data_IF_305367284774
#
_entry.id   IF_305367284774
#
_cell.length_a   1.000
_cell.length_b   1.000
_cell.length_c   1.000
_cell.angle_alpha   90.00
_cell.angle_beta   90.00
_cell.angle_gamma   90.00
#
_symmetry.space_group_name_H-M   'P 1'
#
loop_
_entity.id
_entity.type
_entity.pdbx_description
1 polymer ?
#
# COMPACT_ATOMS: atom_id res chain seq x y z
N UNK A 1 -1.67 -4.63 -9.04
CA UNK A 1 -0.80 -3.36 -8.50
C UNK A 1 -0.92 -3.16 -6.89
N UNK A 2 -1.81 -3.56 -6.08
CA UNK A 2 -1.95 -3.67 -5.12
C UNK A 2 -0.91 -4.66 -4.53
N UNK A 3 -0.21 -5.16 -4.86
CA UNK A 3 0.51 -6.54 -4.20
C UNK A 3 2.10 -5.67 -4.28
N UNK A 4 2.54 -5.04 -5.27
CA UNK A 4 3.97 -4.46 -5.31
C UNK A 4 4.11 -3.24 -4.73
N UNK A 5 2.93 -2.43 -3.58
CA UNK A 5 3.05 -1.61 -2.94
C UNK A 5 2.63 -2.14 -1.57
N UNK A 6 2.70 -3.11 -1.20
CA UNK A 6 2.56 -4.04 -0.02
C UNK A 6 3.48 -3.82 0.68
N UNK A 7 3.91 -3.06 2.21
CA UNK A 7 4.90 -2.65 2.44
C UNK A 7 5.61 -0.85 2.06
N UNK A 8 5.13 -0.21 1.52
CA UNK A 8 5.33 0.77 1.24
C UNK A 8 3.88 1.73 1.73
N UNK A 9 4.26 2.93 2.61
CA UNK A 9 3.25 3.41 3.43
C UNK A 9 2.08 4.44 2.73
N UNK A 10 1.05 4.61 3.13
CA UNK A 10 -0.12 5.12 2.11
C UNK A 10 0.07 5.83 1.52
N UNK A 11 0.70 6.87 1.78
CA UNK A 11 1.32 8.54 1.35
C UNK A 11 1.79 7.99 -0.33
N UNK A 12 3.06 7.11 -0.41
CA UNK A 12 4.02 7.07 -1.74
C UNK A 12 2.66 6.04 -2.39
N UNK A 13 2.40 5.11 -1.76
CA UNK A 13 1.17 4.54 -2.40
C UNK A 13 -0.06 5.27 -3.35
N UNK A 14 -0.09 6.14 -2.90
CA UNK A 14 -1.49 7.05 -3.26
C UNK A 14 -0.41 8.02 -4.49
N UNK A 15 0.58 8.83 -4.25
CA UNK A 15 1.33 9.44 -5.16
C UNK A 15 1.33 8.55 -6.62
N UNK A 16 1.98 6.94 -6.20
CA UNK A 16 1.81 6.06 -7.39
C UNK A 16 1.06 5.89 -7.99
N UNK A 17 -0.24 5.81 -7.14
CA UNK A 17 -1.40 5.40 -7.73
C UNK A 17 -2.08 6.65 -8.67
N UNK A 18 -2.05 7.95 -8.41
CA UNK A 18 -2.08 9.11 -8.70
C UNK A 18 -1.11 10.22 -10.51
N UNK A 19 -0.06 9.02 -9.79
CA UNK A 19 0.81 9.55 -11.28
C UNK A 19 0.40 8.39 -12.31
N UNK A 20 0.12 7.17 -12.15
CA UNK A 20 -0.72 6.10 -12.96
C UNK A 20 -1.85 6.66 -13.57
N UNK A 21 -2.93 7.06 -12.71
CA UNK A 21 -4.24 7.59 -13.00
C UNK A 21 -3.88 8.89 -13.73
N UNK A 22 -3.01 9.91 -13.39
CA UNK A 22 -2.53 10.74 -14.36
C UNK A 22 -2.51 10.58 -16.22
N UNK A 23 -1.38 9.47 -16.15
CA UNK A 23 -1.02 8.86 -17.47
C UNK A 23 -1.92 8.34 -18.04
N UNK A 24 -3.31 7.66 -17.36
CA UNK A 24 -4.01 7.74 -18.04
C UNK A 24 -5.26 8.41 -18.62
N UNK A 25 -5.14 9.27 -18.13
CA UNK A 25 -6.18 10.24 -18.16
C UNK A 25 -5.74 10.93 -20.12
N UNK A 26 -4.66 10.89 -20.30
CA UNK A 26 -4.05 11.59 -21.42
C UNK A 26 -4.31 10.18 -22.69
N UNK A 27 -4.84 9.33 -21.97
CA UNK A 27 -5.43 8.32 -23.43
C UNK A 27 -6.73 8.28 -23.36
N UNK A 28 -7.15 7.84 -25.01
CA UNK A 28 -8.91 7.98 -25.13
C UNK A 28 -9.04 6.35 -24.22
N UNK A 29 -10.70 6.22 -23.83
CA UNK A 29 -10.79 5.35 -23.18
C UNK A 29 -10.82 3.67 -23.46
N UNK A 30 -10.62 3.44 -24.74
CA UNK A 30 -9.81 1.87 -25.46
C UNK A 30 -8.28 1.68 -25.27
N UNK A 31 -8.02 2.97 -25.69
CA UNK A 31 -6.25 2.87 -25.19
C UNK A 31 -6.08 2.89 -23.68
N UNK A 32 -7.05 3.41 -22.74
CA UNK A 32 -6.38 3.28 -21.32
C UNK A 32 -6.89 2.06 -20.85
N UNK A 33 -7.98 1.28 -21.34
CA UNK A 33 -8.47 0.37 -21.59
C UNK A 33 -7.35 -1.15 -21.81
N UNK A 34 -6.74 -0.87 -23.28
CA UNK A 34 -5.68 -1.96 -23.01
C UNK A 34 -4.07 -1.73 -22.04
N UNK A 35 -4.18 -0.32 -22.17
CA UNK A 35 -3.21 0.15 -21.30
C UNK A 35 -2.90 -0.79 -19.55
N UNK A 36 -4.29 -0.41 -18.77
CA UNK A 36 -4.33 -1.37 -18.07
C UNK A 36 -4.55 -2.48 -18.25
N UNK A 37 -5.20 -3.54 -19.00
CA UNK A 37 -5.08 -4.83 -18.86
C UNK A 37 -3.08 -4.94 -19.64
N UNK A 38 -2.41 -4.77 -20.37
CA UNK A 38 -1.07 -4.80 -20.43
C UNK A 38 -0.24 -4.74 -19.08
N UNK A 39 -0.08 -3.53 -18.12
CA UNK A 39 -0.16 -3.31 -17.25
C UNK A 39 -0.29 -4.66 -15.82
N UNK A 40 -1.69 -4.75 -15.59
CA UNK A 40 -1.87 -6.08 -14.95
C UNK A 40 -1.15 -7.55 -15.63
N UNK A 41 -1.53 -7.52 -16.82
CA UNK A 41 -0.43 -8.77 -17.29
C UNK A 41 1.31 -8.93 -17.26
N UNK A 42 1.72 -7.62 -17.25
CA UNK A 42 3.39 -7.85 -16.58
C UNK A 42 3.48 -7.43 -15.25
N UNK A 43 2.35 -7.00 -14.44
CA UNK A 43 2.90 -7.23 -13.10
C UNK A 43 3.48 -8.34 -12.08
N UNK A 44 3.05 -9.15 -12.91
CA UNK A 44 3.77 -10.52 -12.16
C UNK A 44 5.12 -10.89 -12.80
N UNK A 45 5.58 -10.48 -14.03
CA UNK A 45 6.73 -10.41 -14.63
C UNK A 45 7.80 -9.63 -14.21
N UNK A 46 7.28 -8.65 -14.06
CA UNK A 46 8.43 -7.36 -13.30
C UNK A 46 8.47 -7.83 -11.91
N UNK A 47 7.57 -8.00 -10.78
CA UNK A 47 7.64 -8.63 -10.11
C UNK A 47 7.98 -10.26 -9.87
N UNK A 48 8.72 -10.95 -10.64
CA UNK A 48 9.74 -12.01 -10.91
C UNK A 48 10.78 -11.50 -11.28
N UNK A 49 11.56 -10.06 -11.87
CA UNK A 49 12.68 -9.68 -12.09
C UNK A 49 13.05 -8.65 -10.80
N UNK A 50 12.38 -8.16 -10.31
CA UNK A 50 12.31 -7.64 -9.09
C UNK A 50 13.12 -8.31 -8.11
N UNK A 51 12.69 -9.62 -7.67
CA UNK A 51 12.76 -10.47 -6.45
C UNK A 51 13.70 -11.63 -7.27
N UNK A 52 14.28 -11.59 -8.24
CA UNK A 52 15.10 -12.59 -8.48
C UNK A 52 15.08 -14.47 -8.03
N UNK A 53 13.96 -14.63 -7.96
CA UNK A 53 13.77 -15.53 -7.45
C UNK A 53 13.53 -15.99 -5.85
N UNK A 54 14.16 -14.75 -5.23
CA UNK A 54 13.48 -14.49 -4.13
C UNK A 54 12.04 -15.02 -3.39
N UNK A 55 11.88 -14.91 -2.05
CA UNK A 55 10.77 -15.61 -1.75
C UNK A 55 9.35 -14.93 -2.06
N UNK A 56 8.53 -15.37 -3.01
CA UNK A 56 7.27 -15.58 -2.83
C UNK A 56 7.08 -14.63 -1.57
N UNK A 57 6.61 -13.71 -2.17
CA UNK A 57 5.53 -12.54 -1.31
C UNK A 57 4.44 -13.44 -0.23
N UNK A 58 5.29 -13.19 1.35
CA UNK A 58 4.54 -13.99 2.26
C UNK A 58 2.41 -13.52 1.57
N UNK A 59 1.99 -15.09 1.95
CA UNK A 59 0.22 -14.72 1.63
C UNK A 59 -0.49 -13.58 2.23
N UNK A 60 -0.77 -13.11 2.17
CA UNK A 60 -1.52 -12.11 2.59
C UNK A 60 -2.28 -12.27 4.20
N UNK A 61 -1.49 -11.69 5.35
CA UNK A 61 -1.96 -12.61 6.63
C UNK A 61 -3.26 -13.05 6.12
N UNK A 62 -3.89 -14.36 6.29
CA UNK A 62 -5.35 -14.41 7.04
C UNK A 62 -5.45 -13.24 8.15
N UNK A 63 -6.29 -12.39 7.65
CA UNK A 63 -7.27 -11.07 8.59
C UNK A 63 -7.74 -11.68 9.85
N UNK A 64 -7.44 -11.62 11.08
CA UNK A 64 -7.84 -12.36 12.07
C UNK A 64 -8.86 -11.30 12.38
N UNK A 65 -10.00 -12.31 13.45
CA UNK A 65 -11.18 -11.57 12.96
C UNK A 65 -11.65 -9.90 14.03
N UNK A 66 -10.46 -9.90 15.18
CA UNK A 66 -10.20 -8.58 15.78
C UNK A 66 -9.19 -7.59 14.80
N UNK A 67 -9.02 -8.34 13.37
CA UNK A 67 -8.47 -6.96 12.93
C UNK A 67 -9.35 -6.51 11.79
N UNK A 68 -10.27 -7.30 11.47
CA UNK A 68 -11.25 -7.35 10.40
C UNK A 68 -12.24 -6.07 11.05
N UNK A 69 -12.63 -6.53 12.43
CA UNK A 69 -13.85 -5.39 12.91
C UNK A 69 -13.06 -4.49 13.73
N UNK A 70 -11.81 -4.00 13.14
CA UNK A 70 -11.48 -2.83 13.65
C UNK A 70 -10.72 -2.91 15.08
N UNK A 71 -11.20 -3.58 16.16
CA UNK A 71 -11.16 -3.99 17.40
C UNK A 71 -9.57 -4.42 17.66
N UNK A 72 -9.08 -5.00 17.31
CA UNK A 72 -7.87 -5.42 18.16
C UNK A 72 -6.54 -5.88 16.82
N UNK A 73 -6.26 -4.53 16.90
CA UNK A 73 -4.37 -4.33 16.00
C UNK A 73 -3.36 -4.49 17.30
N UNK A 74 -2.51 -4.77 16.97
CA UNK A 74 -1.27 -5.01 17.52
C UNK A 74 0.13 -3.86 16.32
N UNK A 75 -0.12 -2.86 16.94
CA UNK A 75 0.46 -1.71 16.03
C UNK A 75 2.15 -1.88 16.18
N UNK A 76 2.87 -2.04 15.31
CA UNK A 76 4.25 -1.74 15.02
C UNK A 76 4.63 -0.80 14.54
N UNK A 77 5.89 -0.43 14.98
CA UNK A 77 6.72 0.73 14.15
C UNK A 77 7.50 0.09 13.05
N UNK A 78 7.39 0.59 12.35
CA UNK A 78 8.20 -0.02 11.14
C UNK A 78 8.94 1.20 10.12
N UNK A 79 10.58 0.91 9.36
CA UNK A 79 10.98 1.46 8.67
C UNK A 79 10.96 1.18 7.19
N UNK A 80 10.60 2.57 6.25
CA UNK A 80 10.57 2.32 4.59
C UNK A 80 12.33 2.34 4.23
N UNK A 81 12.66 1.67 3.49
CA UNK A 81 14.01 1.39 2.98
C UNK A 81 14.53 2.87 2.46
N UNK A 82 13.42 3.97 2.47
CA UNK A 82 14.24 5.81 2.68
C UNK A 82 14.75 6.15 4.18
N UNK A 83 14.17 5.32 4.91
CA UNK A 83 14.25 5.80 6.70
C UNK A 83 13.04 6.06 6.95
N UNK A 84 12.18 6.51 6.72
CA UNK A 84 10.85 6.88 6.92
C UNK A 84 10.23 5.48 7.76
N UNK A 85 10.21 6.98 8.82
CA UNK A 85 8.88 5.48 10.02
C UNK A 85 7.45 5.78 9.90
N UNK A 86 6.71 4.20 9.80
CA UNK A 86 5.27 4.70 9.38
C UNK A 86 5.33 3.63 10.72
N UNK A 87 3.51 3.47 11.30
CA UNK A 87 3.47 2.50 11.86
C UNK A 87 2.45 1.63 11.33
N UNK A 88 2.19 0.15 11.53
CA UNK A 88 1.83 -1.06 10.67
C UNK A 88 1.40 -1.97 11.60
N UNK A 89 0.15 -2.47 11.50
CA UNK A 89 -0.46 -3.71 12.35
C UNK A 89 0.45 -4.96 12.00
N UNK A 90 0.96 -5.37 12.94
CA UNK A 90 1.79 -6.80 12.46
C UNK A 90 0.44 -8.13 12.03
N UNK A 91 -0.37 -7.78 11.98
CA UNK A 91 -1.30 -9.07 11.84
C UNK A 91 -2.01 -8.90 10.82
N UNK A 92 -2.31 -7.67 10.54
CA UNK A 92 -3.31 -7.31 8.97
C UNK A 92 -2.90 -6.20 8.11
N UNK A 93 -1.74 -5.75 8.69
CA UNK A 93 -0.93 -4.86 7.22
C UNK A 93 -1.36 -3.61 7.17
N UNK A 94 -2.75 -2.93 8.44
CA UNK A 94 -2.83 -1.78 8.49
C UNK A 94 -2.87 -0.97 8.66
N UNK A 95 -2.43 0.20 8.25
CA UNK A 95 -1.45 1.45 8.90
C UNK A 95 -2.79 2.32 9.89
N UNK A 96 -1.27 2.98 10.85
CA UNK A 96 -2.31 3.39 11.84
C UNK A 96 -2.01 4.95 11.26
N UNK A 97 -3.44 5.46 10.84
CA UNK A 97 -3.39 7.30 10.75
C UNK A 97 -3.69 7.61 12.16
N UNK A 98 -3.50 8.31 12.20
CA UNK A 98 -3.39 9.43 13.17
C UNK A 98 -4.92 10.29 12.62
N UNK A 99 -5.97 9.76 13.06
CA UNK A 99 -7.39 10.37 12.46
C UNK A 99 -7.44 11.55 13.68
N UNK A 100 -6.72 12.57 13.24
CA UNK A 100 -6.73 13.76 14.34
C UNK A 100 -7.72 13.90 15.33
N UNK A 101 -7.70 13.35 16.35
CA UNK A 101 -8.65 14.66 17.48
C UNK A 101 -7.30 15.59 17.60
N UNK A 102 -7.08 16.86 17.06
CA UNK A 102 -6.78 17.77 17.76
C UNK A 102 -7.59 18.24 19.08
N UNK A 103 -7.25 17.69 20.16
CA UNK A 103 -7.10 18.35 21.00
C UNK A 103 -6.18 19.38 21.51
N UNK A 104 -6.03 20.66 20.54
CA UNK A 104 -5.82 21.95 21.33
C UNK A 104 -6.15 22.16 23.05
N UNK A 105 -5.92 21.71 23.67
CA UNK A 105 -5.93 22.13 25.28
C UNK A 105 -5.36 22.88 25.30
N UNK A 106 -5.35 24.38 24.70
CA UNK A 106 -4.43 25.85 25.19
C UNK A 106 -4.65 25.81 26.92
N UNK A 107 -3.26 25.80 27.12
CA UNK A 107 -2.88 26.32 28.86
C UNK A 107 -2.75 27.55 28.70
N UNK A 108 -3.72 28.81 29.62
CA UNK A 108 -3.42 29.99 30.05
C UNK A 108 -4.19 29.79 31.33
#
# INVERSE_FOLDING_TARGET
>A
MERATNGLPSEARNRYHDELVAEMHELGRVAAWRYAVGVAASASSMHAALTDGGPQPEPAPHRVLGCRTNTHHVWRTTHTTDGQLYRACARCGKEYVSTGTSWFIGSA
#
